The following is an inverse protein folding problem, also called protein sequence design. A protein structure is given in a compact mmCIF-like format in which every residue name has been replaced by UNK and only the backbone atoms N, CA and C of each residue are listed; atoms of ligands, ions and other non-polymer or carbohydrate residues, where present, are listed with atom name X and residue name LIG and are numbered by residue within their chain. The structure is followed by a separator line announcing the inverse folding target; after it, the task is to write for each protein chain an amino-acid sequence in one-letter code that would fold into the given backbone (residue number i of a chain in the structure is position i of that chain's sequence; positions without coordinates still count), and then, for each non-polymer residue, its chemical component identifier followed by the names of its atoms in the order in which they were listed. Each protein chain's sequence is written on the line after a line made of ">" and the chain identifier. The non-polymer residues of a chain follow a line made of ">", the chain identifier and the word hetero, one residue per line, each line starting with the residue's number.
data_IF_613514938789
#
_entry.id   IF_613514938789
#
_cell.length_a   1.000
_cell.length_b   1.000
_cell.length_c   1.000
_cell.angle_alpha   90.00
_cell.angle_beta   90.00
_cell.angle_gamma   90.00
#
_symmetry.space_group_name_H-M   'P 1'
#
loop_
_entity.id
_entity.type
_entity.pdbx_description
1 polymer ?
#
# COMPACT_ATOMS: atom_id res chain seq x y z
N UNK A 1 -6.84 4.78 -9.79
CA UNK A 1 -7.54 6.09 -8.27
C UNK A 1 -6.70 6.72 -7.65
N UNK A 2 -6.23 7.83 -7.94
CA UNK A 2 -5.36 8.61 -6.90
C UNK A 2 -4.90 9.60 -7.59
N UNK A 3 -5.43 10.68 -8.41
CA UNK A 3 -5.26 11.79 -9.05
C UNK A 3 -5.09 13.34 -8.21
N UNK A 4 -4.17 13.51 -8.52
CA UNK A 4 -3.69 15.24 -7.79
C UNK A 4 -3.83 14.91 -6.01
N UNK A 5 -3.42 14.45 -5.57
CA UNK A 5 -2.94 14.30 -3.92
C UNK A 5 -1.78 14.38 -4.05
N UNK A 6 -1.55 15.38 -2.93
CA UNK A 6 0.43 15.86 -2.95
C UNK A 6 0.76 14.86 -1.66
N UNK A 7 -0.07 14.82 -0.87
CA UNK A 7 0.67 14.03 0.42
C UNK A 7 0.31 12.41 0.37
N UNK A 8 -0.30 11.63 -0.56
CA UNK A 8 -0.28 10.09 -0.69
C UNK A 8 0.07 9.87 -1.58
N UNK A 9 0.78 8.60 -1.05
CA UNK A 9 1.41 7.90 -2.44
C UNK A 9 0.80 7.13 -3.00
N UNK A 10 -0.35 5.89 -1.66
CA UNK A 10 -1.11 4.91 -2.63
C UNK A 10 -2.24 5.18 -1.55
N UNK A 11 -3.26 4.45 -2.38
CA UNK A 11 -4.05 4.23 -1.97
C UNK A 11 -4.56 2.43 -1.81
N UNK A 12 -5.07 1.41 -1.71
CA UNK A 12 -4.75 0.34 -1.81
C UNK A 12 -5.43 -0.62 -1.21
N UNK A 13 -5.83 -2.17 -1.43
CA UNK A 13 -6.40 -2.90 -0.20
C UNK A 13 -5.31 -4.10 -0.40
N UNK A 14 -5.18 -4.74 0.89
CA UNK A 14 -4.03 -5.72 0.82
C UNK A 14 -4.82 -7.52 1.52
N UNK A 15 -5.16 -8.08 0.98
CA UNK A 15 -5.73 -9.55 1.28
C UNK A 15 -4.53 -9.65 2.65
N UNK A 16 -5.53 -10.59 3.44
CA UNK A 16 -4.88 -10.78 4.93
C UNK A 16 -3.55 -11.55 4.86
N UNK A 17 -3.47 -12.38 3.44
CA UNK A 17 -1.99 -12.89 3.17
C UNK A 17 -0.62 -11.68 2.89
N UNK A 18 -1.10 -10.36 2.60
CA UNK A 18 -0.40 -9.46 2.15
C UNK A 18 -0.73 -9.54 0.48
N UNK A 19 -1.39 -9.94 -0.41
CA UNK A 19 -1.59 -9.78 -1.53
C UNK A 19 -2.46 -8.43 -1.94
N UNK A 20 -1.60 -7.68 -2.68
CA UNK A 20 -2.31 -6.79 -3.48
C UNK A 20 -2.64 -6.57 -4.80
N UNK A 21 -3.92 -6.88 -5.36
CA UNK A 21 -4.86 -7.45 -6.81
C UNK A 21 -4.14 -6.13 -7.44
N UNK A 22 -4.31 -4.71 -7.11
CA UNK A 22 -4.47 -3.82 -7.90
C UNK A 22 -3.77 -2.70 -6.99
N UNK A 23 -3.15 -1.64 -7.89
CA UNK A 23 -2.12 -0.83 -7.14
C UNK A 23 -2.77 0.80 -8.04
N UNK A 24 -2.52 1.79 -6.90
CA UNK A 24 -2.76 3.12 -8.33
C UNK A 24 -2.32 3.41 -9.48
N UNK A 25 -2.47 3.92 -10.34
CA UNK A 25 -2.00 4.22 -11.55
C UNK A 25 -0.32 4.08 -12.05
N UNK A 26 0.54 5.36 -11.14
CA UNK A 26 2.07 4.82 -10.97
C UNK A 26 2.33 4.14 -10.88
N UNK A 27 1.71 2.99 -10.58
CA UNK A 27 2.50 1.30 -10.07
C UNK A 27 1.73 0.02 -11.11
N UNK A 28 0.88 1.00 -11.59
CA UNK A 28 0.22 -0.35 -12.80
C UNK A 28 0.45 -0.25 -14.13
N UNK A 29 1.80 0.05 -14.48
CA UNK A 29 2.72 0.41 -15.63
C UNK A 29 2.12 -1.31 -16.28
N UNK A 30 2.08 -1.19 -17.56
CA UNK A 30 2.29 -2.59 -18.30
C UNK A 30 3.89 -3.05 -17.89
N UNK A 31 4.05 -4.18 -18.42
CA UNK A 31 5.15 -4.96 -18.36
C UNK A 31 5.53 -4.58 -19.87
N UNK A 32 6.89 -4.49 -19.30
CA UNK A 32 8.09 -4.05 -20.77
C UNK A 32 8.65 -5.31 -20.92
N UNK A 33 9.01 -6.73 -20.73
CA UNK A 33 9.43 -7.87 -19.79
C UNK A 33 10.74 -7.40 -19.64
N UNK A 34 11.62 -6.07 -19.14
CA UNK A 34 12.49 -5.43 -18.32
C UNK A 34 12.48 -5.71 -17.15
N UNK A 35 13.25 -6.60 -16.39
CA UNK A 35 12.87 -6.64 -14.61
C UNK A 35 13.11 -5.66 -14.01
N UNK A 36 14.32 -5.09 -13.81
CA UNK A 36 14.43 -3.59 -13.10
C UNK A 36 13.28 -2.30 -13.36
N UNK A 37 12.39 -2.57 -14.52
CA UNK A 37 11.28 -1.37 -14.78
C UNK A 37 10.28 -1.74 -14.36
N UNK A 38 10.06 -3.32 -14.58
CA UNK A 38 8.73 -3.86 -13.98
C UNK A 38 8.38 -4.15 -12.65
N UNK A 39 9.80 -4.40 -12.13
CA UNK A 39 9.61 -3.92 -10.69
C UNK A 39 9.37 -3.06 -9.87
N UNK A 40 9.83 -1.57 -10.31
CA UNK A 40 9.23 -0.25 -10.11
C UNK A 40 8.15 0.47 -10.34
N UNK A 41 7.85 -0.38 -11.63
CA UNK A 41 6.73 0.26 -12.34
C UNK A 41 5.15 -0.42 -12.39
N UNK A 42 5.58 -1.67 -11.81
CA UNK A 42 4.10 -2.51 -11.62
C UNK A 42 4.43 -3.19 -10.28
N UNK A 43 3.21 -3.14 -9.62
CA UNK A 43 3.13 -3.16 -7.95
C UNK A 43 1.79 -3.96 -8.07
N UNK A 44 1.39 -4.23 -9.19
CA UNK A 44 0.06 -5.36 -9.04
C UNK A 44 0.02 -6.51 -8.86
N UNK A 45 -0.58 -7.10 -8.51
CA UNK A 45 -0.39 -8.93 -8.16
C UNK A 45 0.26 -8.90 -7.73
N UNK A 46 0.92 -8.62 -6.42
CA UNK A 46 2.20 -8.80 -5.53
C UNK A 46 1.52 -9.08 -4.30
N UNK A 47 2.47 -10.06 -3.66
CA UNK A 47 2.48 -10.48 -2.37
C UNK A 47 3.58 -9.83 -1.42
N UNK A 48 3.42 -8.57 -0.16
CA UNK A 48 3.58 -8.14 0.67
C UNK A 48 4.14 -8.88 1.49
N UNK A 49 5.16 -9.19 1.65
CA UNK A 49 5.21 -10.08 3.25
C UNK A 49 6.26 -9.50 3.90
N UNK A 50 7.03 -8.22 3.64
CA UNK A 50 7.02 -7.62 4.73
C UNK A 50 6.05 -6.59 5.69
N UNK A 51 6.85 -6.92 6.97
CA UNK A 51 5.88 -6.62 8.20
C UNK A 51 4.50 -5.67 8.06
N UNK A 52 5.18 -4.81 7.41
CA UNK A 52 4.10 -3.32 7.22
C UNK A 52 3.15 -4.39 6.36
N UNK A 53 3.08 -4.46 5.76
CA UNK A 53 2.49 -4.97 4.12
C UNK A 53 1.15 -5.74 5.27
N UNK A 54 1.97 -6.82 5.44
CA UNK A 54 1.21 -8.04 5.77
C UNK A 54 0.90 -7.55 7.28
N UNK A 55 1.03 -6.82 8.01
CA UNK A 55 0.15 -6.47 9.12
C UNK A 55 -0.96 -5.96 8.71
N UNK A 56 -0.92 -4.82 7.29
CA UNK A 56 -1.74 -3.87 7.07
C UNK A 56 -3.23 -4.24 6.39
N UNK A 57 -3.14 -5.90 5.63
CA UNK A 57 -4.08 -6.60 5.19
C UNK A 57 -5.03 -7.48 6.73
N UNK A 58 -4.01 -7.60 7.42
CA UNK A 58 -4.29 -8.96 8.29
C UNK A 58 -4.84 -8.58 10.09
N UNK A 59 -4.63 -7.01 9.93
CA UNK A 59 -5.11 -6.65 11.68
C UNK A 59 -6.59 -6.67 11.48
N UNK A 60 -7.05 -7.06 12.94
CA UNK A 60 -8.31 -6.84 13.36
C UNK A 60 -8.97 -5.16 13.88
N UNK A 61 -7.85 -4.57 14.41
CA UNK A 61 -7.71 -2.97 15.18
C UNK A 61 -8.59 -2.60 14.47
N UNK A 62 -9.12 -1.39 14.93
CA UNK A 62 -9.99 -0.06 14.17
C UNK A 62 -9.25 0.10 13.22
N UNK A 63 -8.03 0.95 13.41
CA UNK A 63 -7.07 1.51 12.70
C UNK A 63 -5.88 1.17 12.90
N UNK A 64 -4.69 1.19 12.34
CA UNK A 64 -3.18 0.87 12.80
C UNK A 64 -2.25 2.20 11.74
N UNK A 65 -1.97 2.51 12.93
CA UNK A 65 -0.51 3.46 11.99
C UNK A 65 0.88 3.22 11.98
N UNK A 66 1.14 2.85 11.07
CA UNK A 66 2.62 2.58 11.05
C UNK A 66 3.49 3.35 10.24
N UNK A 67 5.35 3.54 10.79
CA UNK A 67 5.92 4.60 10.37
C UNK A 67 7.13 4.01 9.89
N UNK A 68 7.28 4.07 8.81
CA UNK A 68 8.87 3.46 8.52
C UNK A 68 9.52 3.76 7.40
N UNK A 69 10.83 4.23 7.15
CA UNK A 69 11.58 4.67 6.24
C UNK A 69 12.02 3.68 4.93
N UNK A 70 11.75 4.45 4.00
CA UNK A 70 12.06 3.70 2.50
C UNK A 70 13.53 4.06 2.00
N UNK A 71 13.45 3.46 1.50
CA UNK A 71 15.36 3.28 1.07
C UNK A 71 15.51 4.30 0.26
N UNK A 72 14.66 5.84 -0.13
CA UNK A 72 15.17 7.04 -0.15
C UNK A 72 15.57 7.66 1.23
N UNK A 73 15.39 7.19 2.17
CA UNK A 73 15.18 7.87 3.28
C UNK A 73 14.27 8.66 3.66
N UNK A 74 13.16 8.85 3.18
CA UNK A 74 11.77 9.43 3.09
C UNK A 74 11.15 8.96 4.47
N UNK A 75 10.48 9.75 5.56
CA UNK A 75 9.27 8.59 6.76
C UNK A 75 8.04 8.78 5.44
N UNK A 76 7.40 7.43 5.48
CA UNK A 76 6.37 6.69 5.37
C UNK A 76 5.40 6.57 6.18
N UNK A 77 4.15 6.83 6.66
CA UNK A 77 3.05 6.82 6.98
C UNK A 77 1.78 6.31 6.34
N UNK A 78 1.93 4.56 6.88
CA UNK A 78 1.06 3.76 6.37
C UNK A 78 0.04 3.62 7.35
N UNK A 79 -1.25 4.26 6.99
CA UNK A 79 -2.48 3.76 7.71
C UNK A 79 -3.24 3.12 7.41
N UNK A 80 -4.23 1.72 7.99
CA UNK A 80 -4.59 1.01 7.66
C UNK A 80 -6.22 0.60 8.48
N UNK A 81 -6.99 0.14 7.91
CA UNK A 81 -8.10 -0.32 8.25
C UNK A 81 -9.00 -1.52 8.09
N UNK A 82 -9.47 -2.41 8.69
CA UNK A 82 -9.90 -3.52 8.03
C UNK A 82 -11.45 -3.48 7.23
N UNK A 83 -11.36 -4.32 6.37
CA UNK A 83 -12.62 -4.19 5.78
C UNK A 83 -13.56 -5.95 5.82
N UNK A 84 -14.38 -5.21 6.58
CA UNK A 84 -15.42 -6.58 6.88
C UNK A 84 -16.49 -6.99 5.87
N UNK A 85 -16.66 -7.94 5.63
CA UNK A 85 -17.97 -8.07 4.31
C UNK A 85 -18.75 -9.72 4.90
N UNK A 86 -20.37 -9.12 5.31
CA UNK A 86 -21.04 -10.22 5.90
C UNK A 86 -20.17 -10.56 7.10
N UNK A 87 -19.32 -9.20 8.24
CA UNK A 87 -19.09 -9.51 9.38
C UNK A 87 -17.37 -10.63 9.57
N UNK A 88 -17.66 -10.92 8.35
CA UNK A 88 -16.07 -11.44 8.12
C UNK A 88 -15.14 -11.18 7.96
N UNK A 89 -13.66 -11.05 8.18
CA UNK A 89 -12.70 -10.23 7.75
C UNK A 89 -12.44 -10.59 6.43
N UNK A 90 -12.17 -9.63 5.37
CA UNK A 90 -11.79 -9.90 3.70
C UNK A 90 -10.25 -9.73 3.82
N UNK A 91 -10.35 -7.85 4.39
CA UNK A 91 -8.66 -7.35 3.80
C UNK A 91 -8.68 -6.39 4.76
N UNK A 92 -7.63 -5.75 4.49
CA UNK A 92 -7.40 -4.21 4.83
C UNK A 92 -6.96 -3.28 3.53
N UNK A 93 -7.98 -1.90 4.01
CA UNK A 93 -7.51 -0.68 3.28
C UNK A 93 -6.40 -0.45 4.04
N UNK A 94 -5.71 -0.15 3.08
CA UNK A 94 -4.38 1.27 3.57
C UNK A 94 -4.24 2.16 2.82
N UNK A 95 -3.55 3.59 3.17
CA UNK A 95 -2.95 4.48 2.68
C UNK A 95 -1.40 4.75 3.12
N UNK A 96 -0.77 4.88 1.78
CA UNK A 96 0.27 5.72 2.07
C UNK A 96 0.42 6.98 1.92
N UNK A 97 0.89 7.37 2.86
CA UNK A 97 1.37 9.26 2.48
C UNK A 97 2.55 9.87 3.30
N UNK A 98 2.96 10.79 2.74
CA UNK A 98 4.06 11.46 3.33
C UNK A 98 3.38 12.88 3.90
N UNK A 99 4.13 13.34 5.10
CA UNK A 99 4.11 14.73 5.45
C UNK A 99 5.31 15.49 5.18
N UNK A 100 5.04 16.41 4.18
CA UNK A 100 5.59 17.69 4.21
C UNK A 100 5.78 18.84 5.27
N UNK A 101 6.83 18.82 6.04
CA UNK A 101 6.69 20.29 6.37
C UNK A 101 6.34 21.53 5.43
N UNK A 102 5.17 22.10 6.08
CA UNK A 102 4.78 23.31 5.02
C UNK A 102 6.25 24.41 5.65
N UNK A 103 6.93 24.61 4.55
CA UNK A 103 7.89 25.62 4.48
C UNK A 103 7.39 27.05 4.37
#
# INVERSE_FOLDING_TARGET
>A
MLVDCDFAAFMICAAPNGYVPTHNNQFCQALTGNYDKDFIGNRTKRLFEDRVGRSAGAHEEKYSLQTYRRDTGELMFDLSMPIYVNGRHWAGMRCGYRIHASS
#
